data_IF_822783645553
#
_entry.id   IF_822783645553
#
_cell.length_a   1.000
_cell.length_b   1.000
_cell.length_c   1.000
_cell.angle_alpha   90.00
_cell.angle_beta   90.00
_cell.angle_gamma   90.00
#
_symmetry.space_group_name_H-M   'P 1'
#
loop_
_entity.id
_entity.type
_entity.pdbx_description
1 polymer ?
#
# COMPACT_ATOMS: atom_id res chain seq x y z
N UNK A 1 -11.22 -12.09 -12.51
CA UNK A 1 -10.96 -13.06 -11.29
C UNK A 1 -10.77 -11.89 -10.21
N UNK A 2 -10.15 -10.80 -10.27
CA UNK A 2 -9.81 -9.41 -9.44
C UNK A 2 -10.98 -8.33 -9.69
N UNK A 3 -11.87 -8.24 -8.47
CA UNK A 3 -12.50 -6.87 -8.60
C UNK A 3 -11.97 -5.23 -7.61
N UNK A 4 -11.28 -5.92 -7.01
CA UNK A 4 -10.70 -4.83 -5.96
C UNK A 4 -9.51 -5.50 -5.26
N UNK A 5 -8.38 -4.79 -5.73
CA UNK A 5 -6.88 -4.63 -5.26
C UNK A 5 -6.13 -3.62 -4.68
N UNK A 6 -6.01 -3.89 -3.55
CA UNK A 6 -5.51 -2.90 -2.65
C UNK A 6 -3.72 -2.60 -2.47
N UNK A 7 -3.12 -1.40 -2.74
CA UNK A 7 -1.71 -0.84 -2.65
C UNK A 7 -1.20 -0.63 -1.48
N UNK A 8 -0.85 -1.05 -0.50
CA UNK A 8 -0.40 -0.32 0.91
C UNK A 8 0.88 0.67 0.58
N UNK A 9 0.67 1.43 1.13
CA UNK A 9 2.00 2.40 0.92
C UNK A 9 2.29 3.46 1.84
N UNK A 10 4.09 3.30 2.22
CA UNK A 10 4.64 3.85 3.38
C UNK A 10 5.13 5.62 2.68
N UNK A 11 5.11 5.54 1.73
CA UNK A 11 5.67 6.80 0.79
C UNK A 11 6.71 6.67 0.33
N UNK A 12 7.34 5.23 0.25
CA UNK A 12 8.51 4.67 -0.42
C UNK A 12 8.55 4.96 -1.76
N UNK A 13 9.76 4.99 -2.66
CA UNK A 13 9.74 4.76 -4.05
C UNK A 13 9.24 3.28 -4.59
N UNK A 14 9.30 2.51 -3.56
CA UNK A 14 8.72 0.76 -4.47
C UNK A 14 7.16 0.87 -4.46
N UNK A 15 6.57 1.41 -3.49
CA UNK A 15 5.01 1.77 -3.53
C UNK A 15 4.45 2.35 -5.07
N UNK A 16 5.37 3.35 -5.37
CA UNK A 16 5.38 3.71 -6.99
C UNK A 16 5.28 2.41 -8.28
N UNK A 17 6.34 1.33 -8.15
CA UNK A 17 6.71 -0.09 -8.71
C UNK A 17 5.41 -0.47 -8.71
N UNK A 18 5.15 -0.82 -7.04
CA UNK A 18 3.79 -1.36 -7.13
C UNK A 18 2.67 -0.88 -7.52
N UNK A 19 2.39 0.16 -7.44
CA UNK A 19 1.14 0.62 -8.16
C UNK A 19 1.45 0.51 -9.79
N UNK A 20 1.88 0.62 -10.13
CA UNK A 20 1.76 0.41 -11.73
C UNK A 20 1.95 -0.65 -11.92
N UNK A 21 1.66 -2.01 -11.56
CA UNK A 21 1.71 -3.37 -11.82
C UNK A 21 -0.32 -3.34 -11.02
N UNK A 22 -0.59 -2.65 -10.28
CA UNK A 22 -1.83 -2.75 -9.53
C UNK A 22 -2.02 -2.27 -11.36
N UNK A 23 -2.42 -1.01 -11.47
CA UNK A 23 -2.74 -0.50 -12.61
C UNK A 23 -3.20 -1.10 -13.92
N UNK A 24 -1.83 -1.68 -14.34
CA UNK A 24 -1.78 -3.01 -15.58
C UNK A 24 -2.79 -4.03 -14.95
N UNK A 25 -3.23 -4.39 -14.00
CA UNK A 25 -3.42 -5.72 -13.69
C UNK A 25 -5.43 -5.17 -13.16
N UNK A 26 -5.58 -4.02 -12.73
CA UNK A 26 -6.67 -3.54 -12.83
C UNK A 26 -7.39 -2.81 -13.83
N UNK A 27 -6.65 -2.79 -14.91
CA UNK A 27 -6.87 -2.54 -16.45
C UNK A 27 -7.61 -3.96 -16.54
N UNK A 28 -6.83 -4.83 -16.57
CA UNK A 28 -7.04 -5.86 -17.71
C UNK A 28 -8.67 -7.33 -17.28
N UNK A 29 -8.53 -6.63 -15.47
CA UNK A 29 -9.42 -7.60 -14.78
C UNK A 29 -10.61 -6.87 -14.60
N UNK A 30 -10.66 -5.61 -15.13
CA UNK A 30 -11.49 -4.20 -14.97
C UNK A 30 -12.09 -4.05 -13.16
N UNK A 31 -11.04 -3.89 -12.48
CA UNK A 31 -11.24 -3.76 -10.83
C UNK A 31 -10.72 -2.63 -10.22
N UNK A 32 -11.13 -2.41 -9.52
CA UNK A 32 -11.08 -1.01 -8.78
C UNK A 32 -9.74 -1.19 -8.01
N UNK A 33 -8.99 -0.40 -7.70
CA UNK A 33 -7.83 -0.13 -7.00
C UNK A 33 -8.04 0.79 -5.47
N UNK A 34 -7.86 0.48 -4.51
CA UNK A 34 -7.73 0.93 -3.00
C UNK A 34 -6.30 1.48 -3.10
N UNK A 35 -5.86 2.44 -2.32
CA UNK A 35 -4.46 2.99 -1.64
C UNK A 35 -4.84 3.34 -0.18
N UNK A 36 -3.78 2.23 0.55
CA UNK A 36 -4.39 2.65 1.94
C UNK A 36 -2.33 3.07 2.69
N UNK A 37 -2.57 4.19 3.40
CA UNK A 37 -1.40 4.61 4.00
C UNK A 37 -2.01 4.29 5.57
N UNK A 38 -1.36 3.74 6.51
CA UNK A 38 -1.60 3.28 8.12
C UNK A 38 -0.65 4.07 8.84
N UNK A 39 -0.80 4.85 9.53
CA UNK A 39 0.10 5.60 10.44
C UNK A 39 -0.08 4.81 11.57
N UNK A 40 1.35 4.70 11.73
CA UNK A 40 2.20 3.54 12.71
C UNK A 40 2.24 3.92 13.96
N UNK A 41 0.81 3.42 14.81
CA UNK A 41 0.83 3.79 16.36
C UNK A 41 2.27 3.36 16.87
N UNK A 42 3.14 2.36 16.97
CA UNK A 42 4.15 2.34 17.63
C UNK A 42 5.03 3.01 17.82
N UNK A 43 4.96 4.45 17.01
CA UNK A 43 6.18 5.59 17.06
C UNK A 43 5.58 6.81 16.82
N UNK A 44 4.18 6.92 17.32
CA UNK A 44 3.63 8.03 17.69
C UNK A 44 3.08 8.07 18.87
N UNK A 45 2.86 9.00 19.68
CA UNK A 45 1.44 9.24 20.42
C UNK A 45 0.06 9.84 19.51
N UNK A 46 -0.92 8.61 19.52
CA UNK A 46 -2.09 9.11 19.05
C UNK A 46 -3.13 9.06 19.49
N UNK A 47 -3.22 9.39 21.26
CA UNK A 47 -3.73 10.30 22.24
C UNK A 47 -4.22 11.50 21.57
N UNK A 48 -3.25 12.05 21.33
CA UNK A 48 -3.34 13.69 20.67
C UNK A 48 -3.40 13.96 19.66
N UNK A 49 -4.10 14.57 19.53
CA UNK A 49 -5.23 14.77 17.87
C UNK A 49 -3.86 16.15 17.29
N UNK A 50 -3.47 16.70 17.71
CA UNK A 50 -2.16 17.68 17.29
C UNK A 50 -1.16 16.75 16.82
N UNK A 51 -1.11 15.69 17.60
CA UNK A 51 0.24 14.89 16.61
C UNK A 51 -0.08 14.00 15.59
N UNK A 52 -1.57 13.62 15.27
CA UNK A 52 -1.64 12.94 13.84
C UNK A 52 -2.43 13.88 13.16
N UNK A 53 -2.26 15.35 13.54
CA UNK A 53 -3.01 15.78 12.16
C UNK A 53 -2.00 15.75 11.15
N UNK A 54 -0.37 16.32 11.43
CA UNK A 54 0.65 16.38 10.76
C UNK A 54 0.74 14.69 9.85
N UNK A 55 0.24 13.70 10.19
CA UNK A 55 0.82 12.55 10.20
C UNK A 55 -0.13 12.22 8.90
N UNK A 56 -1.70 12.41 9.11
CA UNK A 56 -2.82 13.07 8.08
C UNK A 56 -2.65 13.48 6.96
N UNK A 57 -2.12 14.42 6.97
CA UNK A 57 -1.16 15.39 5.86
C UNK A 57 -0.69 14.64 5.09
N UNK A 58 0.43 14.27 5.53
CA UNK A 58 1.34 13.63 5.12
C UNK A 58 1.14 12.13 4.58
N UNK A 59 0.40 11.39 4.92
CA UNK A 59 -0.21 10.33 4.44
C UNK A 59 -1.20 10.34 3.21
N UNK A 60 -2.35 11.40 3.31
CA UNK A 60 -2.75 11.89 2.62
C UNK A 60 -2.08 12.37 1.17
N UNK A 61 -0.95 12.97 1.17
CA UNK A 61 0.09 13.79 0.08
C UNK A 61 0.48 11.88 -0.57
N UNK A 62 0.94 11.08 0.04
CA UNK A 62 0.83 9.81 -0.17
C UNK A 62 0.55 9.04 -1.39
N UNK A 63 -1.14 8.90 -0.42
CA UNK A 63 -2.19 8.11 -1.64
C UNK A 63 -2.17 9.05 -2.71
N UNK A 64 -2.46 10.33 -2.67
CA UNK A 64 -2.64 11.10 -3.47
C UNK A 64 -1.72 11.47 -4.84
N UNK A 65 -0.33 10.97 -4.25
CA UNK A 65 0.88 10.85 -5.10
C UNK A 65 0.57 9.72 -6.39
N UNK A 66 0.04 8.06 -5.40
CA UNK A 66 -0.16 7.15 -6.25
C UNK A 66 -1.06 7.28 -6.90
N UNK A 67 -2.25 8.20 -6.31
CA UNK A 67 -3.42 8.17 -7.03
C UNK A 67 -3.24 9.19 -8.86
N UNK A 68 -2.53 9.88 -8.51
CA UNK A 68 -2.12 10.27 -10.06
C UNK A 68 -1.33 9.73 -11.16
N UNK A 69 -0.81 8.28 -10.93
CA UNK A 69 -0.47 7.70 -11.46
C UNK A 69 -1.77 6.96 -12.31
N UNK A 70 -2.74 7.18 -11.93
CA UNK A 70 -3.98 6.13 -12.68
C UNK A 70 -4.74 7.39 -13.27
N UNK A 71 -4.66 8.66 -13.58
CA UNK A 71 -5.18 10.06 -13.71
C UNK A 71 -5.94 9.45 -14.99
N UNK A 72 -5.03 9.33 -16.39
CA UNK A 72 -5.11 9.08 -17.28
C UNK A 72 -5.96 7.83 -17.79
N UNK A 73 -6.33 6.57 -16.94
CA UNK A 73 -6.50 5.54 -17.03
C UNK A 73 -8.15 5.27 -16.27
N UNK A 74 -8.94 4.41 -17.16
CA UNK A 74 -10.44 3.99 -16.67
C UNK A 74 -10.13 3.16 -15.33
N UNK A 75 -9.81 3.43 -14.50
CA UNK A 75 -10.05 2.57 -13.21
C UNK A 75 -10.05 3.49 -12.17
N UNK A 76 -10.83 2.71 -10.93
CA UNK A 76 -11.35 3.00 -10.21
C UNK A 76 -10.46 3.52 -9.10
N UNK A 77 -10.05 4.68 -8.92
CA UNK A 77 -9.52 4.54 -7.45
C UNK A 77 -9.99 5.09 -5.72
N UNK A 78 -9.97 4.28 -4.80
CA UNK A 78 -10.19 4.66 -3.46
C UNK A 78 -8.96 5.15 -3.00
N UNK A 79 -9.02 6.03 -1.70
CA UNK A 79 -7.82 6.50 -0.87
C UNK A 79 -8.15 6.12 0.30
N UNK A 80 -7.52 5.67 1.27
CA UNK A 80 -7.57 6.02 2.64
C UNK A 80 -6.74 6.45 3.09
N UNK A 81 -6.57 7.03 4.40
CA UNK A 81 -5.57 7.09 5.43
C UNK A 81 -5.81 6.78 6.88
N UNK A 82 -5.63 5.50 7.68
CA UNK A 82 -5.93 4.70 8.86
C UNK A 82 -4.82 4.85 9.98
N UNK A 83 -5.04 4.92 11.01
CA UNK A 83 -4.22 4.92 12.46
C UNK A 83 -4.12 3.16 12.68
N UNK A 84 -3.02 2.93 12.68
CA UNK A 84 -3.17 1.09 13.41
C UNK A 84 -1.79 0.61 12.93
N UNK A 85 -1.61 -0.47 13.57
CA UNK A 85 -0.41 -1.06 13.12
C UNK A 85 -0.07 -1.68 11.53
N UNK A 86 0.85 -1.26 11.13
CA UNK A 86 0.56 -1.05 9.41
C UNK A 86 0.45 -2.73 8.81
N UNK A 87 0.90 -3.79 9.25
CA UNK A 87 0.97 -4.79 8.67
C UNK A 87 -0.33 -6.13 9.15
N UNK A 88 -0.83 -5.65 10.53
CA UNK A 88 -2.31 -6.08 10.28
C UNK A 88 -3.47 -5.58 10.16
N UNK A 89 -2.87 -4.24 10.14
CA UNK A 89 -4.13 -3.09 9.42
C UNK A 89 -4.17 -3.47 8.34
N UNK A 90 -3.34 -3.69 7.04
CA UNK A 90 -3.74 -3.98 5.91
C UNK A 90 -4.53 -5.12 6.01
N UNK A 91 -4.29 -6.09 6.59
CA UNK A 91 -4.90 -7.48 6.80
C UNK A 91 -6.65 -7.50 7.11
N UNK A 92 -6.64 -6.54 8.04
CA UNK A 92 -7.96 -5.73 8.50
C UNK A 92 -8.65 -5.07 7.32
N UNK A 93 -8.21 -4.26 6.58
CA UNK A 93 -8.51 -3.29 5.58
C UNK A 93 -9.16 -4.37 4.40
N UNK A 94 -7.99 -5.71 4.22
CA UNK A 94 -8.51 -6.46 3.11
C UNK A 94 -9.77 -7.34 3.45
N UNK A 95 -10.00 -7.73 4.95
CA UNK A 95 -11.46 -8.22 5.23
C UNK A 95 -12.89 -7.17 4.63
N UNK A 96 -12.21 -6.11 5.45
CA UNK A 96 -13.63 -5.54 5.64
C UNK A 96 -14.40 -4.59 4.10
N UNK A 97 -12.73 -4.69 3.67
CA UNK A 97 -13.51 -3.87 2.09
C UNK A 97 -13.61 -5.14 0.88
N UNK A 98 -13.60 -6.22 1.30
CA UNK A 98 -13.69 -7.47 0.08
C UNK A 98 -12.44 -7.33 -0.83
N UNK A 99 -11.16 -6.68 -0.65
CA UNK A 99 -9.96 -6.96 -1.46
C UNK A 99 -9.59 -8.14 -1.61
N UNK A 100 -9.74 -8.71 -3.16
CA UNK A 100 -8.92 -9.58 -3.51
C UNK A 100 -7.42 -10.23 -3.87
N UNK A 101 -6.86 -8.81 -3.84
CA UNK A 101 -5.60 -9.01 -4.55
C UNK A 101 -4.96 -8.21 -3.73
N UNK A 102 -3.55 -8.39 -3.12
CA UNK A 102 -2.63 -6.95 -2.59
C UNK A 102 -1.27 -7.39 -2.90
N UNK A 103 -1.24 -5.74 -4.11
CA UNK A 103 0.35 -5.92 -4.75
C UNK A 103 0.86 -4.74 -3.52
N UNK A 104 1.95 -4.73 -3.52
CA UNK A 104 2.96 -3.93 -2.33
C UNK A 104 4.20 -4.52 -2.79
N UNK A 105 5.12 -3.38 -2.46
CA UNK A 105 6.47 -3.65 -2.61
C UNK A 105 7.31 -4.47 -1.90
N UNK A 106 8.27 -5.21 -2.40
CA UNK A 106 8.87 -6.33 -1.20
C UNK A 106 9.57 -5.74 0.07
N UNK A 107 9.76 -4.51 0.08
CA UNK A 107 10.13 -3.48 0.88
C UNK A 107 9.66 -2.53 0.81
N UNK A 108 9.87 -1.61 2.58
CA UNK A 108 9.44 -0.28 2.56
C UNK A 108 10.71 0.74 2.42
N UNK A 109 10.81 1.49 3.44
CA UNK A 109 11.50 3.05 3.95
C UNK A 109 12.96 2.02 4.10
N UNK A 110 12.81 0.92 5.13
CA UNK A 110 14.41 0.34 5.62
C UNK A 110 15.48 0.26 4.36
N UNK A 111 16.46 0.27 4.79
CA UNK A 111 17.49 -0.44 3.66
C UNK A 111 18.23 -1.55 3.86
N UNK A 112 16.90 -2.56 3.94
CA UNK A 112 17.21 -4.55 3.50
C UNK A 112 17.51 -4.31 2.43
N UNK A 113 18.62 -5.54 2.77
CA UNK A 113 19.55 -6.23 1.02
C UNK A 113 18.20 -6.50 0.43
N UNK A 114 18.41 -6.56 -1.00
CA UNK A 114 17.44 -6.79 -2.04
C UNK A 114 16.72 -8.03 -1.97
N UNK A 115 17.14 -8.95 -1.02
CA UNK A 115 16.73 -9.99 -1.14
C UNK A 115 16.25 -10.50 -0.02
N UNK A 116 15.80 -9.38 0.81
CA UNK A 116 15.33 -9.50 1.97
C UNK A 116 13.63 -8.87 1.95
N UNK A 117 12.23 -9.64 2.41
CA UNK A 117 11.66 -9.04 2.42
C UNK A 117 11.18 -7.97 3.60
N UNK A 118 10.74 -6.66 3.75
CA UNK A 118 10.69 -5.74 4.62
C UNK A 118 9.41 -6.45 5.51
N UNK A 119 9.38 -5.95 6.87
CA UNK A 119 8.39 -6.53 7.70
C UNK A 119 7.57 -6.65 7.59
N UNK A 120 6.72 -5.46 7.08
CA UNK A 120 5.16 -5.13 6.74
C UNK A 120 5.11 -5.99 5.99
N UNK A 121 5.73 -6.44 4.70
CA UNK A 121 5.50 -7.48 3.38
C UNK A 121 5.82 -8.97 3.32
N UNK A 122 6.16 -9.34 4.76
CA UNK A 122 6.59 -10.51 5.26
C UNK A 122 5.31 -10.90 5.95
N UNK A 123 5.08 -9.98 7.19
CA UNK A 123 4.16 -10.20 7.57
C UNK A 123 2.53 -10.45 7.02
N UNK A 124 2.17 -9.98 5.74
CA UNK A 124 1.09 -10.09 5.16
C UNK A 124 1.06 -10.72 4.43
N UNK A 125 2.58 -11.37 3.48
CA UNK A 125 2.29 -12.56 2.70
C UNK A 125 2.07 -13.97 3.56
N UNK A 126 2.70 -13.70 4.43
CA UNK A 126 2.41 -14.89 5.52
C UNK A 126 1.01 -14.82 6.05
N UNK A 127 0.41 -14.08 6.42
CA UNK A 127 -0.94 -14.33 7.01
C UNK A 127 -2.18 -13.79 5.81
N UNK A 128 -1.72 -13.44 5.04
CA UNK A 128 -2.65 -12.75 3.58
C UNK A 128 -3.85 -13.79 3.81
N UNK A 129 -5.15 -13.82 3.18
CA UNK A 129 -6.20 -14.66 3.43
C UNK A 129 -6.32 -14.53 0.95
N UNK A 130 -5.59 -13.86 0.84
CA UNK A 130 -5.90 -13.39 -0.50
C UNK A 130 -4.67 -13.40 -1.03
N UNK A 131 -4.12 -13.62 -2.58
CA UNK A 131 -3.24 -13.24 -2.88
C UNK A 131 -2.45 -12.66 -2.49
N UNK A 132 -1.01 -11.90 -2.39
CA UNK A 132 -0.35 -11.17 -2.77
C UNK A 132 0.80 -10.85 -3.53
N UNK A 133 0.71 -9.72 -4.45
CA UNK A 133 1.51 -9.88 -5.87
C UNK A 133 2.74 -9.06 -5.17
N UNK A 134 4.04 -9.30 -4.94
CA UNK A 134 5.44 -8.68 -5.10
C UNK A 134 5.93 -8.18 -5.39
N UNK A 135 6.31 -6.55 -5.07
CA UNK A 135 7.32 -5.88 -6.66
C UNK A 135 8.86 -5.34 -5.83
N UNK A 136 9.87 -5.81 -6.54
CA UNK A 136 10.77 -5.61 -6.25
C UNK A 136 10.77 -3.64 -6.74
N UNK A 137 12.00 -2.90 -6.05
CA UNK A 137 11.94 -1.80 -6.01
C UNK A 137 13.47 -1.58 -7.92
N UNK A 138 12.75 -1.00 -8.47
CA UNK A 138 12.93 -0.35 -9.83
C UNK A 138 14.84 -0.30 -9.82
N UNK A 139 15.70 -1.20 -9.43
CA UNK A 139 16.90 -0.93 -9.66
C UNK A 139 17.34 -0.31 -10.50
N UNK A 140 17.89 0.83 -10.61
CA UNK A 140 18.83 1.89 -11.51
C UNK A 140 20.24 1.94 -11.52
N UNK A 141 20.45 1.07 -10.75
CA UNK A 141 22.41 0.49 -10.94
C UNK A 141 22.78 0.16 -10.84
N UNK A 142 22.53 -1.48 -12.03
CA UNK A 142 22.33 -2.64 -11.84
C UNK A 142 22.70 -2.53 -13.65
#
# INVERSE_FOLDING_TARGET
MYDLILVPTDGSATAEAAMEHAIDLAERYDAGVHILHVIDTWHYDTSIQSAIDPLEERGEEYVEHLATAAADVPVSITTAVEVGRPARHILTYVDEHDIDLVVMGTRGRGGLPQRLLGSVTNYVVTHATVPVHTVPPVDKDT
#
